data_IF_747840351414
#
_entry.id   IF_747840351414
#
_cell.length_a   1.000
_cell.length_b   1.000
_cell.length_c   1.000
_cell.angle_alpha   90.00
_cell.angle_beta   90.00
_cell.angle_gamma   90.00
#
_symmetry.space_group_name_H-M   'P 1'
#
loop_
_entity.id
_entity.type
_entity.pdbx_description
1 polymer ?
#
# COMPACT_ATOMS: atom_id res chain seq x y z
N UNK A 1 -0.52 59.39 -1.91
CA UNK A 1 -0.30 58.14 -2.69
C UNK A 1 0.39 56.66 -1.04
N UNK A 2 -0.50 56.26 -0.68
CA UNK A 2 -0.67 55.35 0.33
C UNK A 2 -0.85 53.94 0.12
N UNK A 3 0.17 53.13 -0.05
CA UNK A 3 0.37 51.74 -0.66
C UNK A 3 -0.40 51.02 0.74
N UNK A 4 -1.51 50.71 0.29
CA UNK A 4 -1.96 49.19 1.52
C UNK A 4 -1.61 47.85 1.18
N UNK A 5 -1.07 47.39 1.65
CA UNK A 5 -0.30 45.90 1.86
C UNK A 5 -2.09 44.60 1.72
N UNK A 6 -2.11 44.07 0.64
CA UNK A 6 -3.01 43.14 1.15
C UNK A 6 -2.84 42.01 2.04
N UNK A 7 -3.44 41.71 3.13
CA UNK A 7 -3.19 40.45 3.67
C UNK A 7 -2.80 39.42 2.83
N UNK A 8 -1.61 38.38 2.95
CA UNK A 8 -1.67 37.44 1.87
C UNK A 8 -2.75 36.02 2.42
N UNK A 9 -3.09 35.06 2.01
CA UNK A 9 -4.23 34.07 2.00
C UNK A 9 -3.54 32.77 2.79
N UNK A 10 -4.57 32.60 4.04
CA UNK A 10 -4.34 31.56 5.42
C UNK A 10 -4.63 30.44 4.83
N UNK A 11 -3.65 29.44 4.20
CA UNK A 11 -3.56 28.24 4.35
C UNK A 11 -4.12 27.47 6.01
N UNK A 12 -5.11 26.72 5.38
CA UNK A 12 -5.54 25.67 6.86
C UNK A 12 -6.45 26.28 7.44
N UNK A 13 -7.16 24.83 8.06
CA UNK A 13 -8.48 25.47 9.24
C UNK A 13 -7.34 24.72 10.33
N UNK A 14 -7.15 26.06 11.38
CA UNK A 14 -6.31 25.95 12.67
C UNK A 14 -7.77 25.87 13.62
N UNK A 15 -7.99 24.41 13.84
CA UNK A 15 -8.76 24.05 15.45
C UNK A 15 -7.88 23.74 16.64
N UNK A 16 -7.71 24.87 16.89
CA UNK A 16 -7.00 24.46 18.72
C UNK A 16 -7.92 23.73 20.11
N UNK A 17 -7.64 22.65 20.02
CA UNK A 17 -8.35 22.53 21.44
C UNK A 17 -6.52 21.67 22.35
N UNK A 18 -6.57 22.69 23.18
CA UNK A 18 -6.41 22.83 24.28
C UNK A 18 -4.82 22.61 24.64
N UNK A 19 -4.41 24.26 24.10
CA UNK A 19 -2.56 24.14 24.43
C UNK A 19 -1.38 22.84 24.11
N UNK A 20 -1.93 22.60 23.25
CA UNK A 20 -0.58 21.73 22.77
C UNK A 20 -0.46 22.15 21.01
N UNK A 21 1.05 22.12 20.31
CA UNK A 21 1.38 22.52 19.22
C UNK A 21 -0.40 21.71 17.83
N UNK A 22 -0.61 23.25 17.40
CA UNK A 22 -1.48 23.09 16.10
C UNK A 22 -1.44 22.32 15.34
N UNK A 23 -1.65 20.85 14.73
CA UNK A 23 -1.53 19.89 13.97
C UNK A 23 -2.56 20.81 12.60
N UNK A 24 -1.63 20.98 11.66
CA UNK A 24 -1.84 21.61 10.56
C UNK A 24 -2.35 20.56 10.01
N UNK A 25 -3.80 20.26 9.49
CA UNK A 25 -4.82 19.06 8.58
C UNK A 25 -4.94 19.85 7.64
N UNK A 26 -5.22 18.94 6.38
CA UNK A 26 -5.65 19.59 5.40
C UNK A 26 -7.78 19.74 5.44
N UNK A 27 -7.69 20.67 4.81
CA UNK A 27 -9.53 21.43 5.01
C UNK A 27 -9.91 20.38 4.23
N UNK A 28 -11.04 19.31 5.21
CA UNK A 28 -12.08 18.41 4.66
C UNK A 28 -13.22 19.07 5.23
N UNK A 29 -14.37 18.66 4.47
CA UNK A 29 -15.91 18.77 5.03
C UNK A 29 -16.16 17.01 5.27
N UNK A 30 -16.54 17.00 6.51
CA UNK A 30 -18.24 15.31 6.82
C UNK A 30 -18.78 15.10 5.62
N UNK A 31 -18.64 13.93 5.25
CA UNK A 31 -19.99 13.27 4.29
C UNK A 31 -20.98 12.82 5.50
N UNK A 32 -21.93 12.41 4.88
CA UNK A 32 -23.11 12.03 5.01
C UNK A 32 -23.38 10.51 5.97
N UNK A 33 -21.77 10.20 5.68
CA UNK A 33 -21.62 8.01 5.58
C UNK A 33 -20.42 8.05 7.21
N UNK A 34 -20.26 9.20 7.84
CA UNK A 34 -19.12 9.05 8.54
C UNK A 34 -17.82 9.24 8.09
N UNK A 35 -17.40 9.57 6.99
CA UNK A 35 -15.95 10.00 5.87
C UNK A 35 -15.72 11.46 6.23
N UNK A 36 -14.77 11.58 5.46
CA UNK A 36 -14.31 13.30 5.19
C UNK A 36 -14.39 13.25 3.79
N UNK A 37 -14.18 14.74 3.06
CA UNK A 37 -13.67 14.71 1.64
C UNK A 37 -12.92 16.36 1.79
N UNK A 38 -11.97 15.62 1.21
CA UNK A 38 -10.96 17.41 1.13
C UNK A 38 -10.65 17.23 -0.70
N UNK A 39 -11.27 18.44 -0.24
CA UNK A 39 -11.15 19.16 -1.70
C UNK A 39 -10.31 20.17 -1.76
N UNK A 40 -8.50 19.78 -2.65
CA UNK A 40 -7.54 20.45 -3.12
C UNK A 40 -7.87 21.32 -4.33
N UNK A 41 -7.76 22.53 -3.54
CA UNK A 41 -7.78 23.57 -4.78
C UNK A 41 -6.43 24.22 -5.14
N UNK A 42 -5.33 24.63 -3.99
CA UNK A 42 -4.17 25.40 -4.22
C UNK A 42 -3.57 24.39 -4.77
N UNK A 43 -2.36 24.80 -5.50
CA UNK A 43 -1.04 24.06 -5.90
C UNK A 43 -0.19 23.96 -4.52
N UNK A 44 0.29 22.72 -3.93
CA UNK A 44 1.47 22.42 -2.70
C UNK A 44 2.06 21.98 -3.60
N UNK A 45 2.93 21.79 -2.70
CA UNK A 45 4.41 20.89 -2.72
C UNK A 45 4.32 19.84 -1.83
N UNK A 46 4.73 18.61 -2.97
CA UNK A 46 4.61 17.58 -2.65
C UNK A 46 4.69 16.91 -1.34
N UNK A 47 5.78 17.78 -0.17
CA UNK A 47 6.30 17.00 1.14
C UNK A 47 5.69 17.74 1.37
N UNK A 48 4.88 18.97 1.51
CA UNK A 48 4.00 19.63 2.47
C UNK A 48 2.64 18.80 1.98
N UNK A 49 2.54 18.57 1.01
CA UNK A 49 0.90 17.48 1.49
C UNK A 49 1.45 16.33 2.25
N UNK A 50 2.42 15.75 1.66
CA UNK A 50 2.34 14.23 2.72
C UNK A 50 2.43 14.73 4.52
N UNK A 51 3.31 15.55 4.46
CA UNK A 51 3.13 15.96 6.30
C UNK A 51 1.66 16.37 6.30
N UNK A 52 0.54 17.28 5.31
CA UNK A 52 -0.58 17.46 5.93
C UNK A 52 -1.56 15.94 5.95
N UNK A 53 -1.21 15.23 4.92
CA UNK A 53 -2.11 13.73 5.00
C UNK A 53 -1.99 12.76 5.66
N UNK A 54 -0.78 12.91 6.45
CA UNK A 54 -0.24 12.35 7.28
C UNK A 54 -1.25 12.82 8.75
N UNK A 55 -0.93 13.75 8.93
CA UNK A 55 -1.28 14.33 10.10
C UNK A 55 -2.51 14.85 10.10
N UNK A 56 -3.68 14.25 8.96
CA UNK A 56 -5.03 14.58 8.69
C UNK A 56 -5.41 13.13 8.76
N UNK A 57 -4.85 12.10 8.25
CA UNK A 57 -5.19 10.49 8.63
C UNK A 57 -4.98 10.08 9.87
N UNK A 58 -4.37 10.52 10.79
CA UNK A 58 -3.69 10.40 12.02
C UNK A 58 -5.21 10.93 12.71
N UNK A 59 -5.58 12.17 12.19
CA UNK A 59 -6.21 13.05 13.16
C UNK A 59 -7.96 12.25 13.00
N UNK A 60 -7.70 12.20 11.83
CA UNK A 60 -9.48 11.15 11.37
C UNK A 60 -9.85 9.97 11.65
N UNK A 61 -8.61 9.25 12.01
CA UNK A 61 -8.44 7.82 12.50
C UNK A 61 -8.98 8.29 13.93
N UNK A 62 -8.32 8.90 15.01
CA UNK A 62 -8.81 9.59 15.83
C UNK A 62 -10.13 9.75 16.56
N UNK A 63 -10.67 10.25 15.57
CA UNK A 63 -12.58 10.75 15.36
C UNK A 63 -12.85 9.14 14.71
N UNK A 64 -12.55 7.78 14.87
CA UNK A 64 -13.31 7.31 14.34
C UNK A 64 -14.37 7.32 12.67
N UNK A 65 -13.36 8.20 11.90
CA UNK A 65 -13.73 8.55 10.48
C UNK A 65 -13.62 7.47 9.48
N UNK A 66 -14.84 6.78 8.94
CA UNK A 66 -14.72 5.83 8.36
C UNK A 66 -14.39 5.38 6.80
N UNK A 67 -14.06 6.64 5.61
CA UNK A 67 -13.85 6.99 4.77
C UNK A 67 -12.54 8.37 4.54
N UNK A 68 -11.86 8.67 3.71
CA UNK A 68 -11.48 9.77 3.37
C UNK A 68 -11.26 10.01 1.76
N UNK A 69 -11.75 11.20 1.42
CA UNK A 69 -12.33 11.22 -0.38
C UNK A 69 -11.43 12.13 -0.26
N UNK A 70 -10.32 12.11 -1.64
CA UNK A 70 -9.82 13.16 -1.62
C UNK A 70 -9.71 13.75 -3.39
N UNK A 71 -10.38 14.79 -3.51
CA UNK A 71 -10.77 15.49 -4.81
C UNK A 71 -9.49 16.32 -4.85
N UNK A 72 -8.64 15.61 -6.18
CA UNK A 72 -7.73 16.31 -6.59
C UNK A 72 -7.60 16.78 -8.42
N UNK A 73 -7.84 18.29 -8.78
CA UNK A 73 -8.03 18.25 -9.60
C UNK A 73 -6.71 17.95 -10.50
N UNK A 74 -6.27 17.83 -11.88
CA UNK A 74 -6.42 17.42 -12.41
C UNK A 74 -4.18 17.93 -12.93
N UNK A 75 -4.48 19.21 -12.43
CA UNK A 75 -3.51 20.23 -12.19
C UNK A 75 -2.67 19.99 -11.40
N UNK A 76 -3.46 19.06 -10.06
CA UNK A 76 -2.47 18.81 -8.58
C UNK A 76 -2.25 17.30 -9.18
N UNK A 77 -1.98 16.69 -10.24
CA UNK A 77 -1.31 15.45 -10.31
C UNK A 77 -0.29 14.86 -9.65
N UNK A 78 0.93 15.75 -9.49
CA UNK A 78 1.74 15.73 -8.57
C UNK A 78 1.40 15.41 -6.82
N UNK A 79 0.60 15.29 -6.46
CA UNK A 79 0.07 14.91 -5.17
C UNK A 79 0.16 13.63 -5.22
N UNK A 80 -0.90 13.12 -6.71
CA UNK A 80 -1.06 12.22 -6.37
C UNK A 80 -0.03 10.44 -6.12
N UNK A 81 0.96 10.54 -6.85
CA UNK A 81 1.86 9.81 -5.82
C UNK A 81 2.23 10.12 -4.85
N UNK A 82 2.26 11.21 -4.13
CA UNK A 82 2.10 11.27 -2.53
C UNK A 82 1.78 10.18 -1.90
N UNK A 83 -0.16 10.45 -1.82
CA UNK A 83 -1.04 9.62 -1.45
C UNK A 83 -1.11 8.21 -2.21
N UNK A 84 0.11 7.74 -3.50
CA UNK A 84 -0.22 5.94 -3.01
C UNK A 84 1.33 6.22 -2.93
N UNK A 85 1.59 4.96 -1.94
CA UNK A 85 2.97 4.47 -1.49
C UNK A 85 2.86 3.17 -1.43
N UNK A 86 4.01 2.27 -1.64
CA UNK A 86 4.23 1.32 -1.24
C UNK A 86 4.90 0.27 -0.34
N UNK A 87 4.90 -0.56 0.64
CA UNK A 87 5.73 -0.87 1.55
C UNK A 87 6.97 -1.90 0.63
N UNK A 88 8.21 -1.10 1.08
CA UNK A 88 9.50 -1.84 0.18
C UNK A 88 10.27 -2.17 1.26
N UNK A 89 11.17 -3.03 0.64
CA UNK A 89 12.56 -3.32 1.48
C UNK A 89 13.37 -3.63 0.92
N UNK A 90 14.78 -3.47 1.24
CA UNK A 90 16.13 -3.70 1.45
C UNK A 90 16.30 -4.84 1.85
N UNK A 91 17.41 -5.74 0.96
CA UNK A 91 17.76 -7.36 2.32
C UNK A 91 19.20 -7.06 2.52
N UNK A 92 19.49 -7.49 3.95
CA UNK A 92 20.90 -7.40 4.50
C UNK A 92 21.47 -9.11 3.84
N UNK A 93 21.01 -9.61 3.45
CA UNK A 93 21.44 -11.51 3.04
C UNK A 93 20.23 -11.58 1.54
N UNK A 94 20.99 -12.33 0.68
CA UNK A 94 20.52 -12.93 -0.65
C UNK A 94 20.76 -12.26 -1.75
N UNK A 95 19.88 -12.17 -2.91
CA UNK A 95 20.52 -12.22 -4.01
C UNK A 95 20.24 -10.83 -4.27
N UNK A 96 19.43 -9.73 -3.41
CA UNK A 96 19.62 -8.33 -3.89
C UNK A 96 20.59 -7.36 -2.84
N UNK A 97 21.55 -8.35 -1.68
CA UNK A 97 21.79 -7.63 -0.69
C UNK A 97 23.50 -6.86 -1.64
N UNK A 98 23.55 -5.19 -1.25
CA UNK A 98 24.12 -4.78 -1.47
C UNK A 98 24.20 -3.93 -2.62
N UNK A 99 22.95 -4.40 -3.57
CA UNK A 99 22.95 -3.71 -5.06
C UNK A 99 21.94 -2.47 -4.64
N UNK A 100 21.59 -2.35 -3.27
CA UNK A 100 20.40 -1.09 -3.20
C UNK A 100 19.22 -1.14 -4.18
N UNK A 101 19.03 -2.30 -4.05
CA UNK A 101 17.40 -2.54 -4.99
C UNK A 101 16.53 -2.24 -3.75
N UNK A 102 15.12 -1.51 -3.89
CA UNK A 102 13.97 -1.61 -3.33
C UNK A 102 12.80 -2.93 -3.71
N UNK A 103 12.45 -3.72 -2.93
CA UNK A 103 11.33 -4.46 -3.13
C UNK A 103 10.40 -4.67 -2.44
N UNK A 104 8.79 -5.35 -2.94
CA UNK A 104 8.12 -5.78 -2.01
C UNK A 104 9.00 -6.56 -0.98
N UNK A 105 8.31 -6.84 0.26
CA UNK A 105 8.73 -7.80 1.27
C UNK A 105 8.32 -9.26 0.22
N UNK A 106 8.41 -10.47 0.84
CA UNK A 106 8.82 -11.78 0.35
C UNK A 106 9.04 -12.45 1.38
N UNK A 107 8.79 -13.91 1.31
CA UNK A 107 9.41 -14.77 1.99
C UNK A 107 8.65 -16.44 1.12
N UNK A 108 9.10 -17.53 2.53
CA UNK A 108 8.52 -18.96 2.05
C UNK A 108 6.97 -19.32 2.34
N UNK A 109 6.63 -19.81 1.71
CA UNK A 109 5.29 -20.34 2.29
C UNK A 109 5.74 -21.74 3.29
N UNK A 110 5.35 -22.14 4.19
CA UNK A 110 6.03 -23.09 5.02
C UNK A 110 4.90 -24.16 5.19
N UNK A 111 5.41 -25.29 5.16
CA UNK A 111 4.51 -26.63 5.09
C UNK A 111 3.53 -26.40 5.70
N UNK A 112 2.42 -26.39 5.99
CA UNK A 112 0.93 -26.76 5.85
C UNK A 112 0.14 -25.26 6.17
N UNK A 113 1.30 -24.11 5.85
CA UNK A 113 0.47 -22.79 5.58
C UNK A 113 0.09 -22.40 4.75
N UNK A 114 -0.98 -21.43 4.62
CA UNK A 114 -1.62 -21.01 3.74
C UNK A 114 -1.29 -19.74 2.97
N UNK A 115 -1.13 -19.95 1.69
CA UNK A 115 -0.67 -18.61 0.98
C UNK A 115 -0.76 -17.37 1.51
N UNK A 116 -2.35 -16.62 1.52
CA UNK A 116 -2.30 -15.49 2.22
C UNK A 116 -2.05 -15.53 3.89
N UNK A 117 -1.65 -16.56 4.67
CA UNK A 117 -1.56 -16.43 5.74
C UNK A 117 0.04 -16.18 5.79
N UNK A 118 1.04 -16.95 4.73
CA UNK A 118 2.30 -16.82 4.44
C UNK A 118 2.96 -15.06 4.29
N UNK A 119 1.64 -14.49 3.40
CA UNK A 119 2.45 -13.50 2.98
C UNK A 119 2.43 -12.10 4.01
N UNK A 120 0.97 -12.46 4.79
CA UNK A 120 0.92 -11.39 6.18
C UNK A 120 1.61 -11.96 7.45
N UNK A 121 2.10 -12.69 7.69
CA UNK A 121 3.36 -13.24 8.43
C UNK A 121 4.93 -12.60 7.55
N UNK A 122 5.26 -12.77 6.31
CA UNK A 122 6.21 -12.03 5.72
C UNK A 122 6.14 -10.91 6.58
N UNK A 123 5.38 -10.17 5.80
CA UNK A 123 5.19 -8.36 5.75
C UNK A 123 5.38 -7.77 7.30
N UNK A 124 4.76 -9.47 8.51
CA UNK A 124 4.93 -8.89 9.73
C UNK A 124 6.24 -8.71 10.70
N UNK A 125 6.54 -9.91 9.70
CA UNK A 125 8.05 -10.35 10.40
C UNK A 125 9.30 -9.35 9.97
N UNK A 126 8.97 -8.97 8.59
CA UNK A 126 10.29 -8.16 7.74
C UNK A 126 9.73 -6.62 8.59
N UNK A 127 8.83 -6.08 8.49
CA UNK A 127 8.94 -4.52 8.57
C UNK A 127 7.43 -4.36 10.14
N UNK A 128 7.13 -5.30 10.72
CA UNK A 128 6.48 -4.91 11.62
C UNK A 128 4.96 -4.34 11.15
N UNK A 129 4.67 -4.60 9.95
CA UNK A 129 3.67 -3.62 9.81
C UNK A 129 2.33 -4.84 9.57
N UNK A 130 1.11 -4.43 10.34
CA UNK A 130 -0.14 -5.46 10.36
C UNK A 130 -1.18 -5.40 8.99
N UNK A 131 -0.99 -5.96 8.76
CA UNK A 131 -1.92 -6.28 6.92
C UNK A 131 -3.56 -7.08 6.71
N UNK A 132 -4.06 -6.98 5.97
CA UNK A 132 -5.07 -8.13 5.54
C UNK A 132 -5.30 -8.36 4.20
N UNK A 133 -4.94 -9.58 3.82
CA UNK A 133 -5.36 -10.17 3.05
C UNK A 133 -6.13 -9.46 2.07
N UNK A 134 -6.01 -9.43 0.60
CA UNK A 134 -6.41 -9.44 -0.44
C UNK A 134 -7.02 -10.14 -1.58
N UNK A 135 -5.67 -10.37 -2.70
CA UNK A 135 -5.93 -11.37 -3.31
C UNK A 135 -4.55 -11.57 -3.84
N UNK A 136 -4.93 -13.34 -4.44
CA UNK A 136 -3.77 -12.98 -5.60
C UNK A 136 -3.22 -12.68 -6.87
N UNK A 137 -2.09 -11.50 -7.16
CA UNK A 137 -2.57 -10.56 -8.37
C UNK A 137 -2.06 -11.89 -9.73
N UNK A 138 -1.23 -12.22 -9.02
CA UNK A 138 -0.29 -13.17 -10.38
C UNK A 138 0.52 -14.77 -9.45
N UNK A 139 0.48 -15.65 -10.18
CA UNK A 139 1.84 -16.45 -9.70
C UNK A 139 2.89 -16.63 -11.11
N UNK A 140 4.19 -17.17 -10.08
CA UNK A 140 5.16 -17.49 -11.76
C UNK A 140 5.73 -18.59 -10.87
N UNK A 141 5.77 -19.72 -12.10
CA UNK A 141 6.47 -20.70 -11.78
C UNK A 141 7.79 -20.96 -12.52
N UNK A 142 9.09 -21.04 -12.06
CA UNK A 142 9.92 -21.22 -12.35
C UNK A 142 10.62 -22.57 -12.11
N UNK A 143 11.54 -22.63 -13.04
CA UNK A 143 12.51 -24.23 -13.19
C UNK A 143 13.67 -23.99 -12.59
N UNK A 144 13.84 -24.90 -12.26
CA UNK A 144 15.58 -25.28 -11.66
C UNK A 144 15.98 -23.62 -10.43
N UNK A 145 15.17 -23.64 -10.04
CA UNK A 145 15.75 -22.70 -8.67
C UNK A 145 16.02 -23.64 -7.23
N UNK A 146 16.08 -23.26 -6.26
CA UNK A 146 16.54 -23.90 -5.21
C UNK A 146 17.07 -25.65 -5.42
N UNK A 147 18.37 -26.35 -5.45
CA UNK A 147 17.93 -27.79 -5.39
C UNK A 147 17.58 -28.27 -6.71
N UNK A 148 17.50 -27.45 -8.02
CA UNK A 148 17.24 -27.65 -9.07
C UNK A 148 15.78 -27.83 -8.96
N UNK A 149 15.06 -27.73 -7.76
CA UNK A 149 13.58 -28.03 -8.24
C UNK A 149 13.01 -26.87 -8.82
N UNK A 150 11.28 -26.75 -8.90
CA UNK A 150 10.65 -25.96 -9.42
C UNK A 150 10.23 -25.21 -8.19
N UNK A 151 9.93 -23.87 -8.50
CA UNK A 151 9.41 -22.58 -7.59
C UNK A 151 8.36 -21.86 -8.21
N UNK A 152 7.45 -21.82 -7.11
CA UNK A 152 6.43 -20.89 -6.98
C UNK A 152 6.10 -20.07 -6.27
N UNK A 153 6.10 -18.47 -6.91
CA UNK A 153 6.02 -17.61 -6.27
C UNK A 153 4.77 -16.77 -6.55
N UNK A 154 3.75 -16.39 -5.52
CA UNK A 154 2.46 -15.62 -5.55
C UNK A 154 2.42 -13.98 -5.14
N UNK A 155 2.27 -13.11 -6.36
CA UNK A 155 2.00 -11.59 -6.26
C UNK A 155 0.87 -11.67 -5.16
N UNK A 156 1.07 -11.13 -3.93
CA UNK A 156 -0.31 -10.73 -3.16
C UNK A 156 -0.22 -9.49 -3.34
N UNK A 157 -1.62 -8.98 -3.31
CA UNK A 157 -2.06 -7.66 -2.43
C UNK A 157 -2.60 -8.12 -1.34
N UNK A 158 -2.25 -6.48 -0.35
CA UNK A 158 -2.45 -6.71 1.40
C UNK A 158 -2.90 -5.08 1.37
N UNK A 159 -3.74 -5.31 2.45
CA UNK A 159 -4.23 -3.92 3.09
C UNK A 159 -3.36 -3.52 4.70
N UNK A 160 -3.02 -2.54 4.20
CA UNK A 160 -2.19 -1.88 5.80
C UNK A 160 -3.12 -2.07 6.77
N UNK A 161 -2.82 -2.24 7.78
CA UNK A 161 -3.86 -1.80 9.30
C UNK A 161 -3.05 -0.88 10.06
N UNK A 162 -1.57 -0.99 9.80
CA UNK A 162 -1.06 0.27 10.77
C UNK A 162 0.06 0.69 9.49
N UNK A 163 1.33 1.27 10.00
CA UNK A 163 1.86 2.22 9.14
C UNK A 163 3.84 2.64 10.02
N UNK A 164 3.66 2.20 11.19
CA UNK A 164 4.62 2.22 11.96
C UNK A 164 5.62 1.37 11.68
N UNK A 165 6.24 1.56 11.00
CA UNK A 165 7.55 0.60 10.57
C UNK A 165 8.60 0.12 11.61
N UNK A 166 8.62 -0.82 12.15
CA UNK A 166 9.36 -1.55 13.13
C UNK A 166 10.23 -2.95 11.92
N UNK A 167 11.27 -2.85 11.45
CA UNK A 167 11.91 -3.36 10.43
C UNK A 167 12.60 -4.54 11.35
N UNK A 168 12.77 -5.96 10.91
CA UNK A 168 13.91 -7.26 11.51
C UNK A 168 15.36 -6.56 10.96
N UNK A 169 16.14 -6.59 12.09
CA UNK A 169 17.20 -6.03 11.81
C UNK A 169 18.43 -7.17 11.73
N UNK A 170 18.12 -8.47 11.34
CA UNK A 170 18.50 -9.54 10.54
C UNK A 170 18.84 -9.78 9.25
N UNK A 171 17.69 -9.29 8.99
CA UNK A 171 17.68 -9.83 7.61
C UNK A 171 17.12 -8.56 6.53
N UNK A 172 16.42 -7.32 7.08
CA UNK A 172 16.36 -6.26 6.73
C UNK A 172 17.25 -5.31 6.54
N UNK A 173 17.88 -4.65 5.78
CA UNK A 173 18.79 -3.51 5.71
C UNK A 173 18.15 -2.27 5.91
N UNK A 174 16.96 -1.54 4.95
CA UNK A 174 16.35 -0.78 5.31
C UNK A 174 14.64 -1.20 5.21
N UNK A 175 13.58 -0.64 5.42
CA UNK A 175 12.02 -0.89 5.24
C UNK A 175 11.30 0.88 5.14
N UNK A 176 10.98 0.80 4.04
CA UNK A 176 10.38 2.11 3.51
C UNK A 176 8.91 1.89 3.45
N UNK A 177 8.14 3.45 3.31
CA UNK A 177 6.68 3.64 2.25
C UNK A 177 7.01 4.63 1.25
N UNK A 178 7.69 3.77 0.09
CA UNK A 178 7.99 4.03 -1.12
C UNK A 178 7.05 4.79 -1.99
N UNK A 179 7.20 6.53 -2.37
CA UNK A 179 6.03 6.30 -3.78
C UNK A 179 6.15 5.06 -4.57
N UNK A 180 4.92 4.73 -5.55
CA UNK A 180 4.82 4.08 -6.38
C UNK A 180 5.49 4.06 -7.33
N UNK A 181 5.65 5.12 -7.91
CA UNK A 181 6.21 5.74 -9.34
C UNK A 181 7.63 5.22 -9.00
N UNK A 182 8.30 5.56 -8.23
CA UNK A 182 9.41 5.68 -7.84
C UNK A 182 10.15 4.14 -7.61
N UNK A 183 9.24 3.35 -6.84
CA UNK A 183 9.48 2.13 -6.58
C UNK A 183 9.30 1.11 -8.01
N UNK A 184 8.30 1.62 -9.18
CA UNK A 184 8.30 1.01 -10.43
C UNK A 184 9.14 1.10 -11.52
N UNK A 185 10.12 2.91 -11.63
CA UNK A 185 10.99 3.23 -12.22
C UNK A 185 12.48 2.77 -12.05
N UNK A 186 12.76 2.27 -11.03
CA UNK A 186 14.05 1.71 -10.56
C UNK A 186 14.31 0.76 -11.98
N UNK A 187 15.75 0.93 -12.01
CA UNK A 187 16.38 0.43 -13.29
C UNK A 187 16.29 -0.92 -13.07
N UNK A 188 16.56 -1.51 -11.93
CA UNK A 188 15.87 -3.09 -11.66
C UNK A 188 14.41 -3.48 -12.58
N UNK A 189 13.98 -3.16 -11.92
CA UNK A 189 11.92 -3.64 -12.36
C UNK A 189 11.95 -3.21 -13.63
N UNK A 190 12.58 -2.50 -14.63
CA UNK A 190 12.72 -2.05 -15.52
C UNK A 190 13.24 -2.70 -16.54
N UNK A 191 14.00 -3.49 -16.08
CA UNK A 191 15.40 -4.47 -16.95
C UNK A 191 14.74 -5.59 -17.11
N UNK A 192 14.03 -6.32 -15.79
CA UNK A 192 13.63 -7.70 -15.71
C UNK A 192 12.12 -7.55 -15.65
N UNK A 193 11.64 -8.53 -16.76
CA UNK A 193 10.01 -8.96 -17.21
C UNK A 193 9.44 -9.11 -15.98
N UNK A 194 9.60 -9.91 -15.33
CA UNK A 194 8.64 -10.73 -14.55
C UNK A 194 8.60 -9.43 -12.94
N UNK A 195 9.19 -8.23 -13.04
CA UNK A 195 8.87 -7.17 -12.41
C UNK A 195 8.20 -5.91 -12.94
N UNK A 196 8.12 -5.89 -14.25
CA UNK A 196 7.26 -5.33 -15.18
C UNK A 196 5.73 -5.74 -15.19
N UNK A 197 5.65 -6.90 -15.10
CA UNK A 197 4.47 -7.33 -15.32
C UNK A 197 3.71 -7.88 -14.32
N UNK A 198 4.84 -7.55 -12.83
CA UNK A 198 4.04 -7.37 -11.42
C UNK A 198 3.90 -5.74 -11.34
N UNK A 199 4.48 -4.39 -11.58
CA UNK A 199 4.22 -3.52 -11.75
C UNK A 199 3.08 -3.25 -12.46
N UNK A 200 2.90 -3.62 -13.68
CA UNK A 200 1.36 -3.85 -14.79
C UNK A 200 0.42 -4.07 -13.79
N UNK A 201 0.63 -5.00 -13.15
CA UNK A 201 -0.74 -5.85 -12.42
C UNK A 201 -1.29 -5.02 -11.22
N UNK A 202 -0.02 -4.59 -10.53
CA UNK A 202 -0.35 -3.46 -9.20
C UNK A 202 -0.94 -2.46 -9.49
N UNK A 203 -0.62 -1.59 -10.80
CA UNK A 203 -1.61 -0.42 -11.25
C UNK A 203 -2.65 -0.84 -11.75
N UNK A 204 -2.74 -1.79 -12.87
CA UNK A 204 -3.85 -2.25 -13.30
C UNK A 204 -4.77 -3.01 -12.10
N UNK A 205 -4.42 -3.01 -10.53
CA UNK A 205 -5.14 -3.10 -9.37
C UNK A 205 -5.54 -1.89 -8.76
N UNK A 206 -5.14 -1.25 -8.99
CA UNK A 206 -5.38 0.35 -8.32
C UNK A 206 -6.23 1.03 -8.99
N UNK A 207 -6.08 0.94 -10.71
CA UNK A 207 -7.18 1.72 -11.26
C UNK A 207 -8.61 0.88 -11.24
N UNK A 208 -8.45 -0.38 -10.45
CA UNK A 208 -9.64 -0.87 -10.25
C UNK A 208 -10.06 -1.70 -11.56
N UNK A 209 -9.41 -2.26 -12.56
CA UNK A 209 -9.64 -2.35 -13.62
C UNK A 209 -8.99 -4.05 -13.98
N UNK A 210 -8.30 -4.57 -13.08
CA UNK A 210 -8.03 -5.93 -12.46
C UNK A 210 -8.41 -6.43 -11.42
N UNK A 211 -8.66 -7.46 -11.68
CA UNK A 211 -9.85 -8.40 -10.51
C UNK A 211 -8.49 -9.60 -10.59
N UNK A 212 -7.98 -9.59 -9.16
CA UNK A 212 -6.99 -10.80 -8.86
C UNK A 212 -7.99 -12.34 -8.19
N UNK A 213 -7.26 -12.90 -7.48
CA UNK A 213 -7.73 -14.04 -6.70
C UNK A 213 -7.84 -14.17 -5.41
N UNK A 214 -9.52 -14.46 -4.73
CA UNK A 214 -9.33 -14.07 -3.48
C UNK A 214 -9.43 -15.68 -2.87
N UNK A 215 -9.33 -15.64 -1.45
CA UNK A 215 -9.61 -16.80 -0.88
C UNK A 215 -11.02 -17.14 -0.87
N UNK A 216 -11.39 -18.44 -0.59
CA UNK A 216 -12.98 -18.86 -0.14
C UNK A 216 -12.34 -20.22 0.02
N UNK A 217 -13.26 -20.04 1.82
CA UNK A 217 -13.08 -21.38 2.05
C UNK A 217 -14.69 -22.70 1.35
N UNK A 218 -13.40 -24.06 1.35
CA UNK A 218 -14.76 -25.25 0.90
C UNK A 218 -14.38 -26.11 1.81
N UNK A 219 -15.29 -26.47 1.86
CA UNK A 219 -15.33 -27.94 2.72
C UNK A 219 -14.56 -28.62 2.35
N UNK A 220 -13.42 -29.73 2.53
CA UNK A 220 -13.36 -31.02 2.00
C UNK A 220 -14.10 -31.78 2.31
N UNK A 221 -14.11 -32.83 0.98
CA UNK A 221 -14.92 -33.65 1.47
C UNK A 221 -14.30 -34.86 2.23
N UNK A 222 -13.02 -35.26 2.30
CA UNK A 222 -12.13 -35.93 2.95
C UNK A 222 -11.66 -35.62 4.40
N UNK A 223 -11.66 -34.41 4.76
CA UNK A 223 -10.81 -34.23 5.91
C UNK A 223 -12.01 -33.23 6.69
N UNK A 224 -11.52 -32.82 7.85
CA UNK A 224 -12.59 -31.62 8.51
C UNK A 224 -11.57 -30.75 8.86
N UNK A 225 -10.42 -30.17 7.84
CA UNK A 225 -10.04 -28.82 7.47
C UNK A 225 -10.43 -28.08 6.35
N UNK A 226 -10.76 -26.75 7.19
CA UNK A 226 -11.57 -25.91 5.52
C UNK A 226 -9.70 -25.73 4.57
N UNK A 227 -10.08 -26.02 3.55
CA UNK A 227 -9.35 -25.69 2.38
C UNK A 227 -9.60 -23.90 1.60
N UNK A 228 -8.81 -23.59 1.04
CA UNK A 228 -8.83 -22.31 0.45
C UNK A 228 -8.77 -22.79 -1.05
N UNK A 229 -10.12 -22.38 -1.79
CA UNK A 229 -10.23 -21.56 -3.52
C UNK A 229 -10.05 -20.65 -3.50
N UNK A 230 -8.97 -20.28 -4.34
CA UNK A 230 -8.20 -18.73 -4.73
C UNK A 230 -9.20 -18.96 -5.76
N UNK A 231 -10.36 -17.74 -6.22
CA UNK A 231 -10.98 -17.62 -7.43
C UNK A 231 -11.52 -16.33 -7.79
N UNK A 232 -10.89 -15.43 -9.10
CA UNK A 232 -11.72 -14.43 -9.08
C UNK A 232 -13.55 -14.54 -9.05
N UNK A 233 -13.55 -13.49 -8.15
CA UNK A 233 -15.05 -13.26 -7.60
C UNK A 233 -16.17 -12.80 -8.36
N UNK A 234 -15.69 -11.80 -9.40
CA UNK A 234 -16.66 -10.63 -9.97
C UNK A 234 -17.36 -11.66 -11.46
N UNK A 235 -16.51 -12.97 -11.89
CA UNK A 235 -17.41 -13.96 -12.30
C UNK A 235 -17.85 -14.89 -11.68
N UNK A 236 -18.11 -14.98 -10.57
CA UNK A 236 -19.09 -16.00 -9.68
C UNK A 236 -20.68 -15.46 -8.86
N UNK A 237 -20.13 -13.88 -8.48
CA UNK A 237 -20.94 -13.34 -8.09
C UNK A 237 -22.18 -12.51 -9.28
N UNK A 238 -21.93 -12.65 -10.38
CA UNK A 238 -23.19 -12.34 -11.11
C UNK A 238 -24.26 -13.58 -11.56
N UNK A 239 -24.39 -14.41 -11.09
CA UNK A 239 -25.52 -15.07 -10.68
C UNK A 239 -25.94 -15.23 -9.10
N UNK A 240 -26.89 -14.33 -8.93
CA UNK A 240 -28.22 -14.82 -8.59
C UNK A 240 -29.35 -13.62 -8.57
#
# INVERSE_FOLDING_TARGET
MSVSASPAPLLGDQLCENGYECVKILPATNDAHGGVIVDLKEAMDSEVFATLLRSSLLHWKKQGKDGVWIKLPIELVNLVETAVKVLVVQEKRGGFHGIGVWKIPTGVVDAGEEIFEAAIREVKEETGIDTEFTEVLAFRHTHNSFFGKSDLSFVCMLRPLSFDIKKQDLEIEAAQWMPFEEFAEQPFNQMHEPFKYMIELCMAKVENVYDGFSPRPVSSYFVEELNCLYLNGHDLDKTS
#
